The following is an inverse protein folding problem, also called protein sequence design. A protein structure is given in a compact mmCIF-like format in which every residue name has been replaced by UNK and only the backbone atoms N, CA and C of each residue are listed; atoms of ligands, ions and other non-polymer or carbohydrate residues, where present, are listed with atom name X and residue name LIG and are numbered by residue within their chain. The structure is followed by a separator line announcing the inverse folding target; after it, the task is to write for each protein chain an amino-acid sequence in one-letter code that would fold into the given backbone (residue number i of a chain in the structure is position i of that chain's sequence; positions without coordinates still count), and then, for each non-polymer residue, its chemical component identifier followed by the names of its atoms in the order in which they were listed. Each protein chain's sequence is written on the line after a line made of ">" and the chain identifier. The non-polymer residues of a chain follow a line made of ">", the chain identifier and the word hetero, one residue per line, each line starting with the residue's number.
data_IF_232069355049
#
_entry.id   IF_232069355049
#
_cell.length_a   1.000
_cell.length_b   1.000
_cell.length_c   1.000
_cell.angle_alpha   90.00
_cell.angle_beta   90.00
_cell.angle_gamma   90.00
#
_symmetry.space_group_name_H-M   'P 1'
#
loop_
_entity.id
_entity.type
_entity.pdbx_description
1 polymer ?
#
# COMPACT_ATOMS: atom_id res chain seq x y z
N UNK A 1 -51.70 38.75 28.68
CA UNK A 1 -51.59 37.76 28.13
C UNK A 1 -50.31 38.24 27.64
N UNK A 2 -49.62 37.33 27.47
CA UNK A 2 -47.85 37.86 27.07
C UNK A 2 -47.36 36.28 26.28
N UNK A 3 -47.68 36.17 25.02
CA UNK A 3 -47.30 34.92 24.01
C UNK A 3 -46.11 34.84 24.50
N UNK A 4 -45.05 33.76 24.78
CA UNK A 4 -44.16 33.03 24.60
C UNK A 4 -43.94 32.54 23.54
N UNK A 5 -42.97 33.18 22.64
CA UNK A 5 -42.45 32.54 21.41
C UNK A 5 -41.28 31.55 21.92
N UNK A 6 -41.49 30.26 21.60
CA UNK A 6 -40.57 29.53 22.03
C UNK A 6 -39.47 28.98 20.70
N UNK A 7 -38.31 29.83 21.05
CA UNK A 7 -37.26 29.94 19.92
C UNK A 7 -36.86 28.41 19.61
N UNK A 8 -37.59 27.55 18.78
CA UNK A 8 -36.86 26.57 18.54
C UNK A 8 -35.48 26.26 17.90
N UNK A 9 -34.59 26.48 18.60
CA UNK A 9 -33.10 26.14 18.30
C UNK A 9 -32.84 24.69 17.16
N UNK A 10 -33.51 24.95 16.13
CA UNK A 10 -32.69 24.00 14.68
C UNK A 10 -31.47 23.70 15.04
N UNK A 11 -30.93 22.85 15.94
CA UNK A 11 -29.76 22.29 15.60
C UNK A 11 -29.46 20.75 14.49
N UNK A 12 -28.99 21.99 13.31
CA UNK A 12 -28.42 21.34 12.52
C UNK A 12 -27.26 20.46 12.90
N UNK A 13 -27.64 19.65 12.70
CA UNK A 13 -26.89 17.79 13.43
C UNK A 13 -26.61 17.30 11.94
N UNK A 14 -25.42 18.26 11.15
CA UNK A 14 -24.80 17.20 10.14
C UNK A 14 -23.65 16.28 10.98
N UNK A 15 -24.63 15.49 10.76
CA UNK A 15 -23.89 13.98 11.39
C UNK A 15 -22.30 13.65 10.74
N UNK A 16 -21.13 14.09 11.50
CA UNK A 16 -19.80 14.08 11.72
C UNK A 16 -19.69 12.83 10.20
N UNK A 17 -18.77 12.93 9.06
CA UNK A 17 -18.75 11.47 8.58
C UNK A 17 -17.48 10.84 9.15
N UNK A 18 -17.37 10.09 9.46
CA UNK A 18 -16.07 8.99 9.79
C UNK A 18 -15.35 9.39 9.12
N UNK A 19 -14.09 9.72 9.74
CA UNK A 19 -12.67 9.98 8.99
C UNK A 19 -11.91 8.94 9.20
N UNK A 20 -11.56 8.03 8.24
CA UNK A 20 -10.68 6.79 7.63
C UNK A 20 -9.48 7.29 6.70
N UNK A 21 -8.28 6.62 7.65
CA UNK A 21 -7.80 6.33 6.45
C UNK A 21 -7.20 4.94 6.10
N UNK A 22 -7.18 4.98 4.68
CA UNK A 22 -6.98 3.53 4.10
C UNK A 22 -5.90 3.57 3.67
N UNK A 23 -5.57 2.65 4.23
CA UNK A 23 -3.88 2.18 3.76
C UNK A 23 -3.72 0.86 2.78
N UNK A 24 -2.87 0.60 1.65
CA UNK A 24 -3.02 -0.04 0.60
C UNK A 24 -1.48 -0.31 0.27
N UNK A 25 -0.79 -1.45 0.02
CA UNK A 25 0.77 -1.76 0.38
C UNK A 25 0.67 -3.07 0.59
N UNK A 26 1.99 -4.01 0.52
CA UNK A 26 2.71 -4.98 0.57
C UNK A 26 2.39 -5.52 2.05
N UNK A 27 3.31 -6.51 2.24
CA UNK A 27 4.00 -6.87 3.68
C UNK A 27 4.44 -5.94 4.98
N UNK A 28 5.18 -4.63 3.93
CA UNK A 28 5.87 -3.68 4.96
C UNK A 28 4.55 -2.75 5.24
N UNK A 29 3.80 -2.55 4.14
CA UNK A 29 2.40 -1.35 5.02
C UNK A 29 1.83 -2.21 6.04
N UNK A 30 1.33 -3.44 5.93
CA UNK A 30 1.00 -4.48 6.84
C UNK A 30 1.54 -4.15 8.33
N UNK A 31 2.82 -4.15 8.33
CA UNK A 31 3.79 -4.00 9.55
C UNK A 31 3.72 -5.23 10.00
N UNK A 32 4.28 -6.32 8.67
CA UNK A 32 4.54 -8.24 9.07
C UNK A 32 5.83 -7.81 9.81
N UNK A 33 5.91 -8.73 10.82
CA UNK A 33 6.76 -9.07 11.67
C UNK A 33 7.28 -7.70 12.64
N UNK A 34 6.94 -6.95 12.75
CA UNK A 34 6.80 -5.67 13.89
C UNK A 34 7.30 -6.76 15.19
N UNK A 35 6.14 -7.10 15.97
CA UNK A 35 6.01 -8.01 16.69
C UNK A 35 6.86 -9.58 16.71
N UNK A 36 7.37 -9.84 15.62
CA UNK A 36 7.83 -11.35 15.23
C UNK A 36 6.72 -11.91 15.01
N UNK A 37 5.27 -11.90 14.88
CA UNK A 37 4.21 -12.52 14.10
C UNK A 37 4.31 -11.80 12.20
N UNK A 38 3.98 -12.90 11.72
CA UNK A 38 3.87 -12.35 10.06
C UNK A 38 2.51 -11.64 10.14
N UNK A 39 1.45 -11.25 10.57
CA UNK A 39 0.36 -11.03 10.67
C UNK A 39 0.02 -10.81 11.96
N UNK A 40 -0.63 -9.13 12.63
CA UNK A 40 -1.56 -9.38 13.41
C UNK A 40 -1.73 -8.07 13.48
N UNK A 41 -3.17 -7.70 14.03
CA UNK A 41 -3.69 -6.46 14.34
C UNK A 41 -3.23 -5.35 14.96
N UNK A 42 -2.19 -6.21 15.66
CA UNK A 42 -1.28 -5.05 16.60
C UNK A 42 -0.20 -4.37 15.54
N UNK A 43 0.31 -5.66 14.63
CA UNK A 43 1.45 -5.03 13.67
C UNK A 43 0.55 -4.11 12.64
N UNK A 44 -0.47 -4.10 12.24
CA UNK A 44 -0.90 -3.33 11.51
C UNK A 44 -1.33 -1.84 12.01
N UNK A 45 -1.38 -1.94 13.68
CA UNK A 45 -1.84 -0.52 14.12
C UNK A 45 -0.24 0.26 14.32
N UNK A 46 0.86 -0.73 14.59
CA UNK A 46 2.40 -0.10 14.47
C UNK A 46 3.13 0.12 13.30
N UNK A 47 2.43 -0.51 12.20
CA UNK A 47 3.00 -0.18 10.81
C UNK A 47 2.97 1.32 10.48
N UNK A 48 3.65 2.22 9.68
CA UNK A 48 3.93 3.52 9.66
C UNK A 48 2.58 4.02 8.90
N UNK A 49 1.71 3.32 8.18
CA UNK A 49 0.21 3.82 7.57
C UNK A 49 -0.37 3.87 9.31
N UNK A 50 -0.25 2.53 10.04
CA UNK A 50 -1.11 2.80 11.13
C UNK A 50 -0.68 4.38 12.20
N UNK A 51 0.35 4.78 12.14
CA UNK A 51 0.56 5.41 13.00
C UNK A 51 0.19 6.94 12.37
N UNK A 52 1.02 7.01 11.09
CA UNK A 52 0.12 8.40 10.39
C UNK A 52 -1.29 8.54 10.55
N UNK A 53 -2.53 7.15 10.66
CA UNK A 53 -3.36 7.47 10.68
C UNK A 53 -3.70 8.16 12.28
N UNK A 54 -2.91 7.45 13.23
CA UNK A 54 -3.17 7.73 14.46
C UNK A 54 -3.12 9.54 14.70
N UNK A 55 -1.71 10.06 14.07
CA UNK A 55 -1.32 11.31 14.37
C UNK A 55 -2.45 12.26 13.38
N UNK A 56 -3.23 11.87 12.40
CA UNK A 56 -4.19 12.28 11.67
C UNK A 56 -5.89 12.05 12.08
N UNK A 57 -5.49 11.47 13.29
CA UNK A 57 -6.56 11.55 13.96
C UNK A 57 -7.92 10.83 13.21
N UNK A 58 -7.95 9.40 12.45
CA UNK A 58 -8.21 8.92 11.10
C UNK A 58 -8.17 7.44 12.11
N UNK A 59 -9.24 6.93 11.72
CA UNK A 59 -9.63 5.29 11.84
C UNK A 59 -9.04 4.73 10.57
N UNK A 60 -8.11 3.69 10.94
CA UNK A 60 -7.00 3.02 10.21
C UNK A 60 -8.13 2.19 9.68
N UNK A 61 -8.18 1.68 8.16
CA UNK A 61 -8.57 0.78 7.56
C UNK A 61 -7.05 0.02 6.45
N UNK A 62 -6.07 -1.19 7.13
CA UNK A 62 -5.55 -1.43 6.56
C UNK A 62 -5.28 -2.58 5.66
N UNK A 63 -5.63 -2.44 4.60
CA UNK A 63 -6.12 -3.81 3.35
C UNK A 63 -4.61 -4.04 2.93
N UNK A 64 -3.35 -3.53 3.20
CA UNK A 64 -2.28 -4.36 3.25
C UNK A 64 -1.99 -5.98 3.11
N UNK A 65 -1.84 -6.42 2.08
CA UNK A 65 -1.51 -7.72 1.98
C UNK A 65 0.23 -8.28 2.29
N UNK A 66 0.64 -9.14 2.73
CA UNK A 66 1.75 -10.27 2.74
C UNK A 66 1.99 -10.53 0.89
N UNK A 67 2.98 -10.25 0.48
CA UNK A 67 3.27 -10.70 -0.72
C UNK A 67 2.39 -10.03 -2.11
N UNK A 68 1.79 -9.16 -1.61
CA UNK A 68 0.75 -8.45 -2.52
C UNK A 68 2.00 -7.79 -3.96
N UNK A 69 1.47 -7.86 -4.98
CA UNK A 69 1.82 -7.52 -5.74
C UNK A 69 1.06 -6.11 -6.40
N UNK A 70 1.62 -4.77 -7.57
CA UNK A 70 1.35 -3.83 -7.45
C UNK A 70 -0.26 -3.78 -7.98
N UNK A 71 -0.17 -4.69 -9.01
CA UNK A 71 -1.76 -5.03 -9.52
C UNK A 71 -2.69 -5.40 -8.74
N UNK A 72 -2.34 -6.11 -7.60
CA UNK A 72 -3.22 -6.71 -6.11
C UNK A 72 -3.83 -5.50 -5.78
N UNK A 73 -2.23 -4.76 -5.25
CA UNK A 73 -2.69 -3.42 -4.37
C UNK A 73 -3.75 -2.38 -5.10
N UNK A 74 -3.40 -2.28 -6.36
CA UNK A 74 -4.32 -1.58 -7.42
C UNK A 74 -6.09 -1.78 -7.00
N UNK A 75 -6.17 -3.36 -7.95
CA UNK A 75 -7.39 -3.81 -7.46
C UNK A 75 -8.13 -3.48 -6.31
N UNK A 76 -7.01 -3.94 -4.90
CA UNK A 76 -7.89 -3.86 -3.61
C UNK A 76 -8.13 -2.30 -3.50
N UNK A 77 -7.90 -1.25 -3.95
CA UNK A 77 -8.02 0.29 -3.14
C UNK A 77 -9.53 0.24 -4.48
N UNK A 78 -9.56 -0.13 -5.59
CA UNK A 78 -10.89 -0.08 -6.05
C UNK A 78 -12.00 -0.70 -5.83
N UNK A 79 -11.92 -1.88 -5.20
CA UNK A 79 -12.93 -2.79 -4.59
C UNK A 79 -13.17 -2.13 -3.67
N UNK A 80 -12.67 -1.93 -2.68
CA UNK A 80 -12.57 -1.58 -1.56
C UNK A 80 -13.91 -0.39 -1.55
N UNK A 81 -13.41 0.45 -2.85
CA UNK A 81 -14.35 2.00 -2.83
C UNK A 81 -15.19 1.59 -3.92
N UNK A 82 -15.38 0.37 -4.33
CA UNK A 82 -16.76 -0.31 -4.80
C UNK A 82 -17.63 -0.83 -3.77
N UNK A 83 -17.23 -1.45 -2.82
CA UNK A 83 -17.93 -1.99 -1.99
C UNK A 83 -17.93 -1.92 -0.93
N UNK A 84 -17.63 -0.67 -0.16
CA UNK A 84 -17.53 -0.52 1.45
C UNK A 84 -17.70 1.44 1.35
N UNK A 85 -17.43 1.67 0.32
CA UNK A 85 -17.14 3.29 0.43
C UNK A 85 -18.48 3.82 0.14
N UNK A 86 -19.20 4.57 1.03
CA UNK A 86 -20.25 5.24 1.10
C UNK A 86 -19.64 7.28 1.67
N UNK A 87 -20.16 7.44 0.44
CA UNK A 87 -19.26 9.29 0.61
C UNK A 87 -20.50 9.69 1.30
N UNK A 88 -21.39 9.17 2.08
CA UNK A 88 -22.53 10.37 3.05
C UNK A 88 -22.26 9.94 3.91
N UNK A 89 -21.84 8.99 4.55
CA UNK A 89 -21.14 8.32 5.82
C UNK A 89 -19.52 8.86 5.91
N UNK A 90 -18.80 8.35 5.03
CA UNK A 90 -17.16 8.55 5.60
C UNK A 90 -16.28 9.76 4.72
N UNK A 91 -15.49 9.53 5.49
CA UNK A 91 -14.37 10.96 5.04
C UNK A 91 -13.11 10.20 4.83
N UNK A 92 -12.52 9.45 3.52
CA UNK A 92 -11.99 8.86 3.19
C UNK A 92 -10.28 9.59 2.41
N UNK A 93 -9.64 9.59 3.22
CA UNK A 93 -7.77 9.61 2.76
C UNK A 93 -7.51 8.52 2.49
N UNK A 94 -6.50 8.02 1.74
CA UNK A 94 -5.92 6.79 0.95
C UNK A 94 -4.57 7.31 0.84
N UNK A 95 -3.73 6.19 1.32
CA UNK A 95 -2.20 5.91 1.46
C UNK A 95 -1.78 4.60 0.63
N UNK A 96 -1.25 5.01 -0.51
CA UNK A 96 -0.81 3.53 -1.08
C UNK A 96 0.63 3.45 -1.38
N UNK A 97 1.34 2.33 -0.41
CA UNK A 97 2.65 1.87 -0.76
C UNK A 97 2.98 0.65 -1.77
N UNK A 98 3.45 1.18 -2.94
CA UNK A 98 3.98 0.20 -4.03
C UNK A 98 5.36 -0.33 -3.55
N UNK A 99 4.94 -1.36 -4.66
CA UNK A 99 6.09 -2.46 -4.12
C UNK A 99 6.85 -2.70 -5.16
N UNK A 100 8.11 -3.48 -5.53
CA UNK A 100 8.73 -3.58 -6.63
C UNK A 100 7.49 -3.87 -7.60
N UNK A 101 8.26 -4.00 -9.06
CA UNK A 101 7.31 -4.23 -10.26
C UNK A 101 7.79 -5.34 -11.08
N UNK A 102 8.32 -6.18 -10.36
CA UNK A 102 8.90 -7.37 -10.37
C UNK A 102 8.03 -8.55 -9.70
N UNK A 103 7.36 -8.12 -9.20
CA UNK A 103 6.28 -9.20 -8.52
C UNK A 103 4.85 -9.41 -9.47
N UNK A 104 4.72 -10.50 -9.95
CA UNK A 104 3.88 -10.84 -10.91
C UNK A 104 2.81 -11.95 -9.76
N UNK A 105 1.59 -11.67 -10.53
CA UNK A 105 0.41 -12.32 -9.84
C UNK A 105 -0.12 -13.65 -11.37
N UNK A 106 0.07 -14.63 -10.89
CA UNK A 106 -0.56 -15.74 -11.95
C UNK A 106 -1.55 -16.54 -11.04
N UNK A 107 -2.93 -16.68 -11.69
CA UNK A 107 -3.88 -17.37 -11.54
C UNK A 107 -3.50 -19.03 -10.95
N UNK A 108 -3.93 -19.03 -10.07
CA UNK A 108 -3.62 -20.59 -9.51
C UNK A 108 -4.90 -21.23 -9.19
N UNK A 109 -4.57 -22.50 -9.51
CA UNK A 109 -5.59 -23.50 -9.54
C UNK A 109 -5.75 -24.15 -8.13
N UNK A 110 -4.73 -24.30 -7.51
CA UNK A 110 -4.85 -24.35 -6.05
C UNK A 110 -5.63 -23.97 -5.23
N UNK A 111 -6.82 -24.38 -4.72
CA UNK A 111 -7.66 -23.61 -3.92
C UNK A 111 -7.12 -24.41 -2.47
N UNK A 112 -5.88 -23.54 -2.26
CA UNK A 112 -5.02 -23.84 -0.59
C UNK A 112 -6.31 -22.76 0.16
N UNK A 113 -6.35 -23.51 1.01
CA UNK A 113 -7.21 -22.96 2.53
C UNK A 113 -6.32 -21.86 2.97
N UNK A 114 -7.10 -20.25 2.37
CA UNK A 114 -5.75 -19.58 2.94
C UNK A 114 -5.63 -19.38 4.57
N UNK A 115 -6.78 -20.07 5.39
CA UNK A 115 -5.96 -19.97 7.00
C UNK A 115 -4.87 -20.88 6.92
N UNK A 116 -4.43 -21.79 6.10
CA UNK A 116 -3.12 -22.85 6.41
C UNK A 116 -1.83 -22.84 5.50
N UNK A 117 -1.90 -21.43 4.34
CA UNK A 117 -1.38 -20.99 3.52
C UNK A 117 -0.09 -20.72 4.15
N UNK A 118 0.85 -21.21 4.39
CA UNK A 118 1.85 -20.97 5.15
C UNK A 118 3.39 -20.38 4.06
N UNK A 119 2.68 -20.57 3.03
CA UNK A 119 4.05 -20.06 1.95
C UNK A 119 3.64 -18.57 1.68
N UNK A 120 4.77 -17.75 1.30
CA UNK A 120 4.84 -16.41 0.95
C UNK A 120 4.15 -15.84 -0.53
N UNK A 121 4.35 -17.01 -1.44
CA UNK A 121 3.36 -16.95 -2.21
C UNK A 121 2.66 -17.05 -3.21
N UNK A 122 1.73 -17.70 -1.91
CA UNK A 122 0.00 -17.45 -2.29
C UNK A 122 -0.56 -17.03 -1.62
N UNK A 123 -1.43 -15.82 -2.37
CA UNK A 123 -2.84 -15.48 -1.65
C UNK A 123 -4.27 -15.35 -2.40
N UNK A 124 -4.75 -15.17 -1.81
CA UNK A 124 -6.53 -15.07 -1.70
C UNK A 124 -6.81 -13.48 -1.99
N UNK A 125 -7.12 -13.09 -3.05
CA UNK A 125 -7.71 -12.36 -2.97
C UNK A 125 -9.04 -11.74 -3.04
N UNK A 126 -9.97 -11.70 -2.09
CA UNK A 126 -11.42 -11.72 -2.13
C UNK A 126 -12.29 -10.79 -3.32
N UNK A 127 -10.94 -9.49 -3.81
CA UNK A 127 -11.60 -9.19 -4.62
C UNK A 127 -12.17 -9.45 -5.67
N UNK A 128 -11.30 -10.30 -6.00
CA UNK A 128 -11.56 -11.38 -7.20
C UNK A 128 -12.11 -12.41 -7.65
N UNK A 129 -12.09 -12.92 -5.55
CA UNK A 129 -12.66 -14.20 -5.46
C UNK A 129 -11.61 -15.26 -6.30
N UNK A 130 -10.31 -15.11 -6.53
CA UNK A 130 -9.38 -15.84 -7.03
C UNK A 130 -8.01 -15.70 -6.07
N UNK A 131 -7.19 -17.59 -6.24
CA UNK A 131 -6.13 -17.75 -5.77
C UNK A 131 -5.04 -17.23 -6.48
N UNK A 132 -4.13 -16.27 -6.03
CA UNK A 132 -2.87 -15.94 -7.22
C UNK A 132 -1.50 -16.37 -6.48
N UNK A 133 -0.69 -16.77 -7.25
CA UNK A 133 0.71 -17.47 -6.99
C UNK A 133 1.47 -16.01 -7.35
N UNK A 134 2.35 -15.61 -6.69
CA UNK A 134 3.03 -14.37 -6.20
C UNK A 134 4.64 -14.96 -6.74
N UNK A 135 4.88 -14.72 -7.91
CA UNK A 135 6.28 -14.95 -8.44
C UNK A 135 6.94 -13.60 -8.12
N UNK A 136 8.22 -13.44 -7.51
CA UNK A 136 8.66 -12.81 -6.73
C UNK A 136 10.28 -13.19 -7.65
N UNK A 137 10.85 -11.86 -8.78
CA UNK A 137 11.70 -11.82 -9.29
C UNK A 137 13.67 -12.02 -9.36
N UNK A 138 13.22 -11.64 -7.71
CA UNK A 138 14.66 -11.84 -7.11
C UNK A 138 14.49 -12.48 -5.86
N UNK A 139 15.60 -13.42 -5.74
CA UNK A 139 16.65 -14.02 -4.67
C UNK A 139 15.58 -14.45 -3.00
N UNK A 140 14.55 -14.23 -3.11
CA UNK A 140 13.47 -14.28 -2.18
C UNK A 140 12.56 -15.55 -1.78
N UNK A 141 12.07 -16.29 -3.33
CA UNK A 141 11.37 -17.38 -3.31
C UNK A 141 12.44 -18.82 -2.70
N UNK A 142 11.70 -19.65 -2.55
CA UNK A 142 11.89 -20.96 -2.39
C UNK A 142 13.07 -21.52 -3.10
N UNK A 143 14.20 -21.73 -3.05
CA UNK A 143 15.30 -22.08 -4.02
C UNK A 143 14.74 -23.05 -4.90
N UNK A 144 13.82 -23.79 -4.46
CA UNK A 144 13.72 -25.46 -5.27
C UNK A 144 12.73 -24.70 -6.28
N UNK A 145 11.75 -23.87 -5.93
CA UNK A 145 10.35 -23.55 -7.01
C UNK A 145 11.03 -22.62 -8.21
N UNK A 146 12.25 -21.74 -7.73
CA UNK A 146 12.65 -20.59 -8.58
C UNK A 146 13.82 -21.84 -9.62
N UNK A 147 14.32 -22.67 -8.65
CA UNK A 147 15.31 -23.98 -9.86
C UNK A 147 14.58 -24.72 -10.84
N UNK A 148 13.21 -24.85 -10.60
CA UNK A 148 12.32 -25.31 -11.80
C UNK A 148 11.69 -24.51 -11.96
N UNK A 149 12.00 -23.06 -12.78
CA UNK A 149 11.22 -22.15 -13.60
C UNK A 149 12.54 -21.44 -13.90
N UNK A 150 13.36 -21.92 -14.63
CA UNK A 150 14.49 -20.75 -15.20
C UNK A 150 13.94 -19.80 -16.23
N UNK A 151 13.28 -20.07 -16.90
CA UNK A 151 12.41 -19.28 -17.95
C UNK A 151 11.56 -18.47 -17.61
N UNK A 152 10.63 -18.92 -16.92
CA UNK A 152 10.09 -17.27 -15.84
C UNK A 152 11.21 -16.47 -14.97
N UNK A 153 11.92 -16.62 -14.34
CA UNK A 153 13.42 -15.93 -14.39
C UNK A 153 13.64 -15.22 -15.09
N UNK A 154 14.30 -15.83 -16.00
CA UNK A 154 14.87 -15.24 -17.39
C UNK A 154 13.78 -14.51 -17.84
N UNK A 155 12.60 -14.25 -17.91
CA UNK A 155 11.38 -13.62 -18.82
C UNK A 155 11.03 -12.59 -17.67
N UNK A 156 11.02 -12.59 -16.47
CA UNK A 156 10.89 -11.60 -15.49
C UNK A 156 12.48 -10.49 -15.47
N UNK A 157 13.40 -10.75 -15.84
CA UNK A 157 14.61 -10.34 -15.82
C UNK A 157 14.58 -9.16 -17.09
N UNK A 158 14.66 -10.01 -18.38
CA UNK A 158 14.00 -9.67 -19.85
C UNK A 158 12.82 -8.74 -19.78
N UNK A 159 11.62 -8.78 -19.40
CA UNK A 159 11.16 -8.32 -18.87
C UNK A 159 10.38 -7.08 -17.95
N UNK A 160 11.87 -6.71 -17.42
CA UNK A 160 11.93 -5.78 -16.31
C UNK A 160 11.43 -4.04 -16.95
N UNK A 161 11.55 -3.84 -17.72
CA UNK A 161 11.28 -2.39 -18.07
C UNK A 161 9.77 -2.62 -18.68
N UNK A 162 8.90 -3.93 -19.19
CA UNK A 162 7.65 -3.57 -19.43
C UNK A 162 7.06 -3.70 -17.77
N UNK A 163 7.77 -4.05 -17.12
CA UNK A 163 7.00 -4.45 -15.65
C UNK A 163 7.14 -3.09 -15.42
N UNK A 164 8.23 -2.15 -15.00
CA UNK A 164 7.96 -0.95 -14.72
C UNK A 164 7.41 0.13 -15.16
N UNK A 165 7.17 -0.07 -16.35
CA UNK A 165 6.02 0.59 -17.73
C UNK A 165 4.64 0.44 -17.16
N UNK A 166 4.39 -1.09 -16.78
CA UNK A 166 2.89 -1.48 -16.22
C UNK A 166 2.60 -1.19 -14.83
N UNK A 167 3.36 -0.95 -14.17
CA UNK A 167 3.27 -0.39 -12.47
C UNK A 167 2.94 0.96 -12.44
N UNK A 168 4.19 1.89 -13.34
CA UNK A 168 3.74 3.16 -13.82
C UNK A 168 2.16 3.26 -14.45
N UNK A 169 1.58 2.57 -15.20
CA UNK A 169 0.21 2.85 -15.45
C UNK A 169 -0.98 2.13 -14.19
N UNK A 170 -0.50 1.20 -13.82
CA UNK A 170 -1.31 1.04 -12.27
C UNK A 170 -1.21 2.54 -11.37
N UNK A 171 0.25 2.87 -11.40
CA UNK A 171 0.20 4.12 -10.25
C UNK A 171 -1.40 5.28 -10.92
N UNK A 172 -0.67 6.03 -12.47
CA UNK A 172 -1.58 6.62 -13.12
C UNK A 172 -3.10 6.36 -13.05
N UNK A 173 -3.46 4.70 -12.95
CA UNK A 173 -5.05 3.91 -12.95
C UNK A 173 -5.36 4.41 -11.85
N UNK A 174 -4.74 3.84 -10.16
CA UNK A 174 -5.04 4.55 -9.20
C UNK A 174 -5.22 6.63 -8.33
N UNK A 175 -4.50 7.06 -9.36
CA UNK A 175 -4.28 8.20 -9.46
C UNK A 175 -5.53 9.14 -9.94
N UNK A 176 -5.40 8.49 -11.20
CA UNK A 176 -7.13 9.22 -11.71
C UNK A 176 -8.42 8.70 -11.11
N UNK A 177 -8.34 7.62 -10.77
CA UNK A 177 -9.32 6.88 -9.88
C UNK A 177 -9.76 7.57 -8.67
N UNK A 178 -8.86 7.68 -8.19
CA UNK A 178 -9.26 8.75 -6.51
C UNK A 178 -9.37 10.06 -6.68
N UNK A 179 -8.72 10.61 -8.06
CA UNK A 179 -8.96 12.18 -8.68
C UNK A 179 -10.37 12.27 -8.97
N UNK A 180 -10.65 11.53 -9.48
CA UNK A 180 -12.51 11.27 -9.94
C UNK A 180 -13.45 11.34 -8.63
N UNK A 181 -12.72 10.81 -7.83
CA UNK A 181 -13.61 10.56 -6.47
C UNK A 181 -13.89 11.56 -5.58
N UNK A 182 -12.57 12.50 -6.08
CA UNK A 182 -12.21 14.20 -4.99
C UNK A 182 -11.55 13.19 -3.87
N UNK A 183 -11.16 12.20 -3.88
CA UNK A 183 -10.03 11.81 -2.75
C UNK A 183 -8.74 12.15 -2.16
N UNK A 184 -8.54 12.23 -0.92
CA UNK A 184 -7.02 13.20 -1.17
C UNK A 184 -6.42 11.72 -0.62
N UNK A 185 -4.87 11.70 -1.54
CA UNK A 185 -4.64 10.25 -1.00
C UNK A 185 -3.03 11.39 -1.12
N UNK A 186 -2.53 9.97 -0.97
CA UNK A 186 -0.83 9.87 -0.84
C UNK A 186 0.09 8.81 -1.50
N UNK A 187 0.42 8.73 -2.18
CA UNK A 187 1.64 7.42 -2.22
C UNK A 187 3.02 7.53 -2.01
N UNK A 188 3.68 6.15 -1.97
CA UNK A 188 5.19 6.00 -1.20
C UNK A 188 5.53 4.49 -1.64
N UNK A 189 6.96 4.84 -1.69
CA UNK A 189 7.44 3.19 -2.34
C UNK A 189 8.00 2.34 -1.04
N UNK A 190 7.37 1.36 -1.13
CA UNK A 190 8.22 0.39 -0.05
C UNK A 190 8.98 -0.10 0.12
N UNK A 191 9.00 -1.30 -1.18
CA UNK A 191 10.71 -1.54 -2.29
C UNK A 191 11.12 -0.85 -3.03
N UNK A 192 12.21 -0.66 -3.96
CA UNK A 192 12.81 0.07 -4.54
C UNK A 192 12.66 -0.23 -5.96
N UNK A 193 11.49 0.60 -6.81
CA UNK A 193 11.59 0.69 -8.33
C UNK A 193 12.79 0.43 -8.78
N UNK A 194 13.48 -0.91 -9.95
CA UNK A 194 14.40 -0.94 -10.49
C UNK A 194 14.48 0.29 -11.81
N UNK A 195 14.75 1.65 -12.04
CA UNK A 195 14.47 2.70 -12.32
C UNK A 195 15.84 2.53 -13.72
N UNK A 196 16.16 1.24 -14.02
CA UNK A 196 17.38 1.15 -14.82
C UNK A 196 17.15 1.55 -16.36
N UNK A 197 15.97 1.59 -16.75
CA UNK A 197 15.68 2.15 -18.01
C UNK A 197 14.12 3.01 -18.48
N UNK A 198 15.25 4.57 -17.66
CA UNK A 198 13.87 6.02 -17.65
C UNK A 198 13.67 5.71 -19.52
N UNK A 199 14.20 5.72 -20.36
CA UNK A 199 13.34 6.12 -21.13
C UNK A 199 11.70 5.65 -21.92
N UNK A 200 12.13 4.08 -21.54
CA UNK A 200 10.55 3.29 -21.19
C UNK A 200 9.54 3.99 -20.68
N UNK A 201 9.89 4.56 -19.58
CA UNK A 201 8.80 5.61 -18.97
C UNK A 201 8.99 7.24 -18.88
N UNK A 202 9.60 7.78 -19.86
CA UNK A 202 9.82 9.40 -19.76
C UNK A 202 8.80 9.58 -20.36
N UNK A 203 7.72 9.47 -20.46
CA UNK A 203 6.95 10.02 -21.26
C UNK A 203 5.37 9.64 -19.85
N UNK A 204 5.78 8.64 -19.42
CA UNK A 204 4.56 8.81 -18.18
C UNK A 204 4.90 9.25 -16.80
N UNK A 205 6.07 9.23 -16.45
CA UNK A 205 6.43 10.32 -15.15
C UNK A 205 6.01 11.23 -14.86
N UNK A 206 6.35 12.00 -16.33
CA UNK A 206 5.74 13.60 -15.91
C UNK A 206 3.91 13.89 -15.36
N UNK A 207 3.11 12.27 -15.98
CA UNK A 207 1.98 12.63 -15.67
C UNK A 207 1.68 12.32 -14.32
N UNK A 208 2.14 11.46 -13.12
CA UNK A 208 2.00 11.08 -11.93
C UNK A 208 2.39 12.43 -11.04
N UNK A 209 1.63 12.87 -10.25
CA UNK A 209 1.41 14.49 -9.49
C UNK A 209 2.55 13.92 -8.62
N UNK A 210 3.68 14.43 -8.37
CA UNK A 210 4.66 14.35 -7.44
C UNK A 210 4.51 14.88 -6.21
N UNK A 211 3.45 15.81 -6.20
CA UNK A 211 3.19 16.40 -4.81
C UNK A 211 2.13 15.73 -3.54
N UNK A 212 1.91 14.05 -4.47
CA UNK A 212 1.31 13.33 -3.94
C UNK A 212 1.89 12.33 -3.82
N UNK A 213 2.76 11.97 -4.20
CA UNK A 213 4.16 11.12 -3.98
C UNK A 213 5.34 11.32 -3.68
N UNK A 214 5.44 10.22 -2.49
CA UNK A 214 6.75 10.48 -1.98
C UNK A 214 8.10 9.98 -2.61
N UNK A 215 9.06 10.76 -2.77
CA UNK A 215 10.18 10.41 -3.54
C UNK A 215 10.07 9.07 -4.49
N UNK A 216 9.18 9.92 -5.56
CA UNK A 216 8.34 8.73 -6.76
C UNK A 216 9.79 7.80 -7.33
N UNK A 217 10.99 9.34 -7.84
CA UNK A 217 12.54 8.84 -8.56
C UNK A 217 13.34 8.64 -7.43
N UNK A 218 13.27 8.13 -6.06
CA UNK A 218 14.92 7.70 -5.48
C UNK A 218 14.54 6.20 -4.60
N UNK A 219 14.97 5.77 -5.35
CA UNK A 219 14.79 4.07 -4.90
C UNK A 219 15.42 4.23 -3.54
N UNK A 220 16.52 4.57 -3.68
CA UNK A 220 17.18 4.67 -1.91
C UNK A 220 16.39 4.94 -0.75
N UNK A 221 15.58 6.06 -1.10
CA UNK A 221 14.19 6.18 -0.21
C UNK A 221 13.33 5.63 0.04
N UNK A 222 12.82 4.14 -0.80
CA UNK A 222 12.40 2.78 -1.01
C UNK A 222 12.20 2.53 0.70
N UNK A 223 11.28 2.16 1.65
CA UNK A 223 11.29 2.33 2.78
C UNK A 223 11.79 1.17 3.45
N UNK A 224 12.04 -0.11 2.98
CA UNK A 224 12.60 -1.46 2.88
C UNK A 224 14.30 -1.27 2.75
N UNK A 225 14.46 -0.50 1.70
CA UNK A 225 16.45 -0.36 1.23
C UNK A 225 16.58 0.38 1.61
N UNK A 226 16.30 1.77 2.23
CA UNK A 226 16.48 2.84 3.55
C UNK A 226 16.98 1.98 4.35
N UNK A 227 15.67 1.78 5.27
CA UNK A 227 16.65 1.26 6.70
C UNK A 227 17.21 0.28 6.71
N UNK A 228 17.48 -0.67 5.53
CA UNK A 228 18.43 -1.62 5.50
C UNK A 228 19.72 -1.42 5.37
N UNK A 229 19.90 -0.24 4.56
CA UNK A 229 21.08 0.53 4.58
C UNK A 229 21.35 1.29 5.51
N UNK A 230 20.66 1.40 6.31
CA UNK A 230 20.72 2.26 7.65
C UNK A 230 21.12 1.52 8.90
N UNK A 231 21.38 0.24 8.91
CA UNK A 231 21.72 -0.76 9.61
C UNK A 231 20.61 -1.34 10.72
N UNK A 232 18.98 -0.92 10.33
CA UNK A 232 17.98 -1.25 10.90
C UNK A 232 17.36 -2.71 10.43
N UNK A 233 18.16 -3.60 11.61
CA UNK A 233 17.54 -5.35 11.54
C UNK A 233 16.62 -5.65 12.32
N UNK A 234 16.21 -6.40 12.08
CA UNK A 234 15.02 -6.79 12.86
C UNK A 234 15.18 -8.43 13.61
N UNK A 235 15.58 -8.53 14.72
CA UNK A 235 16.36 -10.06 14.87
C UNK A 235 14.76 -10.62 15.00
N UNK A 236 13.78 -10.32 15.53
CA UNK A 236 12.66 -11.19 15.56
C UNK A 236 12.08 -11.49 13.98
N UNK A 237 12.34 -10.89 13.11
CA UNK A 237 11.90 -10.90 11.63
C UNK A 237 12.30 -12.42 11.45
N UNK A 238 11.68 -13.05 10.71
CA UNK A 238 12.31 -14.34 9.83
C UNK A 238 12.37 -13.68 8.31
N UNK A 239 11.62 -13.23 7.66
CA UNK A 239 11.32 -12.31 6.22
C UNK A 239 11.89 -11.01 5.91
N UNK A 240 12.71 -10.79 6.70
CA UNK A 240 13.41 -9.53 6.55
C UNK A 240 13.00 -8.10 6.66
N UNK A 241 11.57 -8.36 7.57
CA UNK A 241 10.54 -7.22 7.59
C UNK A 241 11.36 -6.08 8.55
N UNK A 242 11.72 -5.09 8.98
CA UNK A 242 11.83 -4.00 10.06
C UNK A 242 10.49 -4.12 11.19
N UNK A 243 11.28 -3.46 12.01
CA UNK A 243 10.69 -3.31 13.75
C UNK A 243 10.25 -2.14 13.82
N UNK A 244 9.75 -1.54 14.83
CA UNK A 244 8.74 -0.43 14.83
C UNK A 244 9.62 0.62 14.78
N UNK A 245 10.76 1.07 15.20
CA UNK A 245 11.41 1.86 15.05
C UNK A 245 11.49 2.28 13.26
N UNK A 246 12.21 1.36 12.61
CA UNK A 246 12.03 2.11 10.91
C UNK A 246 10.22 2.80 10.71
N UNK A 247 9.42 1.77 10.95
CA UNK A 247 8.15 2.13 10.63
C UNK A 247 7.67 3.82 11.68
N UNK A 248 8.06 3.97 12.57
CA UNK A 248 7.91 5.25 13.39
C UNK A 248 8.56 6.67 12.69
N UNK A 249 9.84 6.30 12.38
CA UNK A 249 10.43 7.39 11.43
C UNK A 249 10.08 7.50 9.97
N UNK A 250 9.74 6.19 9.19
CA UNK A 250 9.17 6.58 7.85
C UNK A 250 7.71 7.42 8.41
N UNK A 251 6.86 7.09 8.84
CA UNK A 251 5.91 7.70 9.36
C UNK A 251 5.93 9.13 9.66
N UNK A 252 6.96 9.67 10.16
CA UNK A 252 7.81 11.14 10.72
C UNK A 252 7.69 11.78 9.04
N UNK A 253 8.39 10.96 8.19
CA UNK A 253 9.10 11.54 6.71
C UNK A 253 7.78 11.78 5.90
N UNK A 254 7.03 10.43 6.17
CA UNK A 254 5.81 10.46 5.33
C UNK A 254 4.84 12.25 5.84
N UNK A 255 4.67 12.32 7.26
CA UNK A 255 3.80 13.17 7.98
C UNK A 255 4.58 14.52 7.66
N UNK A 256 6.08 14.64 7.67
CA UNK A 256 6.69 15.64 6.88
C UNK A 256 6.70 16.06 5.36
N UNK A 257 6.46 15.07 4.75
CA UNK A 257 5.79 15.32 3.36
C UNK A 257 4.56 15.79 3.60
N UNK A 258 3.71 15.16 3.87
CA UNK A 258 2.24 16.06 3.76
C UNK A 258 2.16 17.29 4.53
N UNK A 259 2.66 17.64 5.54
CA UNK A 259 2.76 18.76 5.98
C UNK A 259 3.21 20.16 5.17
N UNK A 260 3.81 19.84 4.10
CA UNK A 260 4.30 20.54 3.27
C UNK A 260 3.73 20.38 1.77
N UNK A 261 2.64 19.50 1.05
CA UNK A 261 2.11 19.15 0.01
C UNK A 261 0.73 18.86 0.20
N UNK A 262 0.29 19.06 2.05
CA UNK A 262 -1.25 18.71 1.96
C UNK A 262 -1.92 17.36 1.35
N UNK A 263 -1.41 16.31 1.53
CA UNK A 263 -1.93 15.41 0.64
C UNK A 263 -3.29 14.79 0.98
N UNK A 264 -2.93 14.63 2.29
CA UNK A 264 -4.09 13.68 3.36
C UNK A 264 -5.14 15.04 4.68
N UNK A 265 -5.72 14.71 4.50
CA UNK A 265 -6.76 16.44 5.74
C UNK A 265 -6.22 15.28 6.45
N UNK A 266 -6.14 16.57 7.78
CA UNK A 266 -6.71 16.11 9.40
C UNK A 266 -8.71 15.92 9.55
#
# INVERSE_FOLDING_TARGET
>A
MQSQTIDIQQHNGEEMKEKILLIAGCSHSAGSEIDGKEDSAANRKNSFGGLIAKNLKRRPINISHVGATNSGIARQVINWFEKEYDPETMNVNVLVSWTEATRLEVPSERQRDYKTASSHTDWYDESADHYFKVIIGWDGGDEEELRNTPLLHKFMVEQQPYLETYTYNLILQIQYFLQSKKIDYMMCNTMPFFLDNLNAIKNIIPLVDENKYYQLNNKDEAFFHKYRELGYENPKAKYWHHGKEPHSLYADELLSFNKVNKCLKK
#
